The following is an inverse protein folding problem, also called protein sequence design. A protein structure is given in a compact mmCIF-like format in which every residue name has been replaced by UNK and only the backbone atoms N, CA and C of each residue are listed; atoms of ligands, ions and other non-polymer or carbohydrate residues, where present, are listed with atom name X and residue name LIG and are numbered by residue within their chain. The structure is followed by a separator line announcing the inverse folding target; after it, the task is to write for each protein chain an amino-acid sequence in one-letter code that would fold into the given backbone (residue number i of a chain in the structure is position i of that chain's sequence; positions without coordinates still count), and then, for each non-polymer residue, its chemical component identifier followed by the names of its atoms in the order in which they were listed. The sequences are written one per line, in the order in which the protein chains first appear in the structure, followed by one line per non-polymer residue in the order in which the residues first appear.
data_IF_198582185256
#
_entry.id   IF_198582185256
#
_cell.length_a   1.000
_cell.length_b   1.000
_cell.length_c   1.000
_cell.angle_alpha   90.00
_cell.angle_beta   90.00
_cell.angle_gamma   90.00
#
_symmetry.space_group_name_H-M   'P 1'
#
loop_
_entity.id
_entity.type
_entity.pdbx_description
1 polymer ?
#
# COMPACT_ATOMS: atom_id res chain seq x y z
N UNK A 1 -21.34 -27.25 -2.49
CA UNK A 1 -21.48 -27.69 -0.82
C UNK A 1 -21.07 -26.40 -0.04
N UNK A 2 -21.03 -25.39 0.58
CA UNK A 2 -20.74 -24.04 0.79
C UNK A 2 -19.74 -24.28 1.68
N UNK A 3 -18.58 -23.88 2.09
CA UNK A 3 -17.75 -23.51 3.34
C UNK A 3 -17.77 -22.03 3.47
N UNK A 4 -17.83 -22.10 4.86
CA UNK A 4 -17.72 -20.78 5.53
C UNK A 4 -16.51 -20.97 6.30
N UNK A 5 -15.87 -19.51 5.70
CA UNK A 5 -14.47 -19.24 6.43
C UNK A 5 -14.25 -18.10 7.58
N UNK A 6 -13.27 -17.75 8.20
CA UNK A 6 -13.49 -17.02 9.29
C UNK A 6 -11.31 -17.01 9.21
N UNK A 7 -11.10 -15.98 9.09
CA UNK A 7 -9.78 -15.63 9.90
C UNK A 7 -9.55 -14.67 10.83
N UNK A 8 -8.33 -14.97 11.83
CA UNK A 8 -7.94 -14.08 12.64
C UNK A 8 -6.59 -14.02 12.23
N UNK A 9 -6.46 -12.88 12.18
CA UNK A 9 -4.87 -12.20 12.40
C UNK A 9 -4.62 -12.10 13.53
N UNK A 10 -3.51 -13.28 13.97
CA UNK A 10 -2.57 -13.17 15.34
C UNK A 10 -1.59 -12.20 15.90
N UNK A 11 -0.81 -12.32 14.77
CA UNK A 11 0.33 -10.93 14.38
C UNK A 11 0.24 -10.48 13.29
N UNK A 12 0.65 -9.52 13.17
CA UNK A 12 1.14 -8.73 11.61
C UNK A 12 2.79 -8.20 11.55
N UNK A 13 3.61 -8.45 11.06
CA UNK A 13 5.10 -8.32 11.50
C UNK A 13 5.13 -7.34 10.51
N UNK A 14 6.78 -7.02 9.60
CA UNK A 14 7.14 -6.23 8.76
C UNK A 14 6.64 -6.44 7.33
N UNK A 15 6.27 -5.11 6.93
CA UNK A 15 5.59 -5.08 5.74
C UNK A 15 6.75 -4.68 4.48
N UNK A 16 6.99 -5.16 3.27
CA UNK A 16 8.23 -4.78 2.85
C UNK A 16 7.60 -4.53 1.51
N UNK A 17 8.03 -3.33 1.28
CA UNK A 17 7.26 -2.31 0.61
C UNK A 17 7.86 -2.94 -0.67
N UNK A 18 9.66 -3.09 -1.20
CA UNK A 18 10.32 -3.17 -2.02
C UNK A 18 9.86 -4.83 -2.89
N UNK A 19 9.68 -5.50 -1.77
CA UNK A 19 9.41 -7.08 -1.83
C UNK A 19 7.99 -7.54 -2.20
N UNK A 20 7.29 -6.51 -2.21
CA UNK A 20 5.54 -6.66 -2.23
C UNK A 20 5.45 -8.18 -1.78
N UNK A 21 5.61 -8.10 -0.09
CA UNK A 21 4.80 -8.83 0.64
C UNK A 21 5.19 -8.34 2.15
N UNK A 22 4.33 -9.14 2.97
CA UNK A 22 4.03 -8.27 4.31
C UNK A 22 4.24 -9.94 5.27
N UNK A 23 4.86 -9.61 6.05
CA UNK A 23 5.30 -10.96 7.15
C UNK A 23 3.28 -11.38 7.98
N UNK A 24 3.32 -12.41 8.45
CA UNK A 24 1.66 -12.72 9.35
C UNK A 24 1.91 -13.88 9.90
N UNK A 25 0.90 -13.98 10.79
CA UNK A 25 0.70 -15.48 11.54
C UNK A 25 -0.71 -15.25 11.92
N UNK A 26 -1.20 -15.77 10.69
CA UNK A 26 -2.83 -15.99 10.67
C UNK A 26 -3.30 -17.30 11.06
N UNK A 27 -4.36 -17.51 11.62
CA UNK A 27 -5.27 -18.57 11.97
C UNK A 27 -6.48 -18.26 11.15
N UNK A 28 -6.97 -19.62 10.14
CA UNK A 28 -7.78 -19.88 9.15
C UNK A 28 -8.60 -21.10 9.51
N UNK A 29 -9.96 -21.05 9.82
CA UNK A 29 -11.05 -21.61 10.20
C UNK A 29 -11.81 -22.20 8.88
N UNK A 30 -11.83 -23.18 8.55
CA UNK A 30 -13.14 -23.39 7.36
C UNK A 30 -14.11 -24.16 7.88
N UNK A 31 -15.04 -23.96 8.30
CA UNK A 31 -16.60 -24.77 8.41
C UNK A 31 -16.97 -25.52 7.23
N UNK A 32 -17.35 -26.38 7.13
CA UNK A 32 -18.26 -27.36 5.89
C UNK A 32 -19.47 -28.38 6.86
N UNK A 33 -21.15 -28.24 6.09
CA UNK A 33 -21.68 -29.25 6.61
C UNK A 33 -21.24 -30.67 6.40
N UNK A 34 -21.39 -32.44 7.20
CA UNK A 34 -21.28 -32.86 6.54
C UNK A 34 -22.60 -33.94 7.27
N UNK A 35 -23.50 -34.33 6.20
CA UNK A 35 -24.59 -34.78 7.09
C UNK A 35 -24.61 -36.18 7.10
N UNK A 36 -23.50 -37.35 6.96
CA UNK A 36 -23.11 -38.48 7.32
C UNK A 36 -23.09 -39.03 8.77
N UNK A 37 -22.85 -37.65 9.50
CA UNK A 37 -21.85 -37.23 10.66
C UNK A 37 -23.33 -36.79 11.80
N UNK A 38 -24.29 -36.49 11.50
CA UNK A 38 -25.56 -35.89 12.41
C UNK A 38 -25.87 -36.68 13.45
N UNK A 39 -25.61 -37.93 13.11
CA UNK A 39 -26.24 -39.22 14.74
C UNK A 39 -24.67 -39.56 15.10
N UNK A 40 -23.50 -38.93 15.11
CA UNK A 40 -22.51 -39.18 15.35
C UNK A 40 -22.02 -38.18 17.14
N UNK A 41 -22.42 -38.07 17.92
CA UNK A 41 -22.54 -37.18 18.77
C UNK A 41 -21.05 -38.03 19.66
N UNK A 42 -21.57 -38.95 20.18
CA UNK A 42 -20.55 -39.92 20.83
C UNK A 42 -19.05 -40.63 20.44
N UNK A 43 -19.16 -40.59 19.10
CA UNK A 43 -17.83 -40.69 18.65
C UNK A 43 -16.71 -39.87 18.57
N UNK A 44 -15.99 -39.76 19.46
CA UNK A 44 -14.06 -39.42 19.52
C UNK A 44 -13.38 -39.77 18.68
N UNK A 45 -13.31 -41.06 18.57
CA UNK A 45 -12.08 -41.03 17.60
C UNK A 45 -12.35 -41.48 16.38
N UNK A 46 -13.29 -40.60 15.32
CA UNK A 46 -13.30 -40.84 14.00
C UNK A 46 -12.02 -39.95 12.92
N UNK A 47 -11.82 -40.90 11.80
CA UNK A 47 -10.81 -40.52 11.28
C UNK A 47 -11.36 -39.00 10.46
N UNK A 48 -11.60 -38.37 10.31
CA UNK A 48 -12.09 -37.26 9.63
C UNK A 48 -11.59 -36.44 8.24
N UNK A 49 -10.32 -37.36 7.88
CA UNK A 49 -9.63 -37.18 6.93
C UNK A 49 -10.50 -38.81 5.78
N UNK A 50 -11.12 -39.41 5.92
CA UNK A 50 -12.11 -40.11 4.53
C UNK A 50 -13.15 -39.09 4.33
N UNK A 51 -13.66 -38.12 5.08
CA UNK A 51 -14.82 -36.84 4.35
C UNK A 51 -14.21 -36.23 3.55
N UNK A 52 -15.24 -36.02 3.11
CA UNK A 52 -15.32 -35.12 1.74
C UNK A 52 -13.69 -33.53 1.92
N UNK A 53 -13.20 -33.13 1.54
CA UNK A 53 -12.69 -32.00 1.83
C UNK A 53 -12.45 -31.07 0.59
N UNK A 54 -12.54 -29.51 1.21
CA UNK A 54 -12.79 -28.46 0.24
C UNK A 54 -11.54 -28.55 -0.53
N UNK A 55 -10.47 -29.22 -0.16
CA UNK A 55 -9.44 -28.93 -0.58
C UNK A 55 -8.37 -27.24 -0.81
N UNK A 56 -8.24 -26.76 0.10
CA UNK A 56 -8.12 -25.39 0.06
C UNK A 56 -6.70 -25.16 0.26
N UNK A 57 -6.58 -23.72 -0.54
CA UNK A 57 -5.21 -23.42 -1.01
C UNK A 57 -5.08 -21.54 -0.54
N UNK A 58 -3.86 -21.53 -0.08
CA UNK A 58 -3.47 -19.88 0.27
C UNK A 58 -2.60 -19.40 -1.08
N UNK A 59 -3.34 -18.78 -1.86
CA UNK A 59 -2.60 -18.28 -3.21
C UNK A 59 -1.71 -17.56 -3.05
N UNK A 60 -1.30 -16.67 -2.02
CA UNK A 60 -0.36 -15.62 -2.14
C UNK A 60 0.03 -16.03 -0.81
N UNK A 61 0.38 -17.20 -0.48
CA UNK A 61 1.81 -18.14 0.68
C UNK A 61 2.92 -18.08 -0.52
N UNK A 62 4.09 -17.39 0.06
CA UNK A 62 5.48 -17.10 -0.22
C UNK A 62 6.09 -18.23 0.01
N UNK A 63 6.66 -17.72 1.09
CA UNK A 63 7.17 -18.64 2.04
C UNK A 63 6.39 -19.21 3.58
N UNK A 64 6.62 -19.91 4.05
CA UNK A 64 6.26 -19.96 5.57
C UNK A 64 7.21 -20.80 6.44
N UNK A 65 7.10 -20.23 7.95
CA UNK A 65 7.64 -20.89 9.02
C UNK A 65 7.12 -21.41 9.72
N UNK A 66 6.10 -21.65 9.79
CA UNK A 66 5.33 -22.63 10.55
C UNK A 66 3.99 -22.91 9.75
N UNK A 67 3.56 -24.42 9.84
CA UNK A 67 1.90 -24.55 9.36
C UNK A 67 1.64 -25.66 10.09
N UNK A 68 0.78 -25.81 10.65
CA UNK A 68 -0.26 -26.70 11.38
C UNK A 68 -1.58 -26.57 10.82
N UNK A 69 -2.15 -27.89 10.69
CA UNK A 69 -3.38 -28.54 9.98
C UNK A 69 -4.12 -29.35 11.21
N UNK A 70 -5.38 -29.12 11.32
CA UNK A 70 -6.06 -30.08 12.32
C UNK A 70 -7.16 -29.71 12.30
N UNK A 71 -8.84 -31.00 12.04
CA UNK A 71 -9.21 -30.58 12.13
C UNK A 71 -10.31 -30.99 13.64
N UNK A 72 -11.81 -30.92 13.45
CA UNK A 72 -12.63 -31.11 14.84
C UNK A 72 -13.53 -31.20 14.12
N UNK A 73 -14.87 -31.72 15.18
CA UNK A 73 -16.42 -32.15 15.01
C UNK A 73 -17.03 -31.11 15.76
N UNK A 74 -17.62 -30.32 15.31
CA UNK A 74 -18.57 -29.23 15.78
C UNK A 74 -20.11 -30.01 15.76
N UNK A 75 -20.87 -29.71 16.22
CA UNK A 75 -22.42 -29.77 16.10
C UNK A 75 -23.45 -28.56 16.25
N UNK A 76 -23.80 -28.17 15.38
CA UNK A 76 -25.00 -26.81 15.63
C UNK A 76 -26.03 -27.23 16.66
N UNK A 77 -27.02 -26.29 17.17
CA UNK A 77 -27.56 -26.54 17.92
C UNK A 77 -28.42 -27.45 17.88
N UNK A 78 -29.15 -27.14 16.39
CA UNK A 78 -29.86 -28.64 15.96
C UNK A 78 -29.40 -30.40 15.31
N UNK A 79 -28.61 -30.04 16.19
CA UNK A 79 -27.34 -31.55 15.71
C UNK A 79 -26.84 -31.91 14.37
N UNK A 80 -27.13 -30.51 13.47
CA UNK A 80 -26.28 -31.21 12.22
C UNK A 80 -24.81 -30.99 12.80
N UNK A 81 -23.98 -31.80 12.10
CA UNK A 81 -23.04 -32.37 12.30
C UNK A 81 -21.82 -31.11 10.97
N UNK A 82 -20.72 -30.62 11.14
CA UNK A 82 -19.68 -29.21 10.58
C UNK A 82 -18.49 -30.14 11.04
N UNK A 83 -17.88 -30.44 9.89
CA UNK A 83 -16.40 -30.54 10.10
C UNK A 83 -15.73 -29.17 10.09
N UNK A 84 -15.05 -28.64 11.09
CA UNK A 84 -14.19 -27.58 11.45
C UNK A 84 -12.79 -27.96 10.87
N UNK A 85 -11.90 -27.18 9.91
CA UNK A 85 -10.53 -27.32 9.92
C UNK A 85 -10.22 -26.16 9.95
N UNK A 86 -8.87 -26.24 11.33
CA UNK A 86 -8.22 -25.31 11.48
C UNK A 86 -6.99 -24.82 10.87
N UNK A 87 -6.03 -23.78 10.59
CA UNK A 87 -4.68 -23.82 9.85
C UNK A 87 -3.66 -22.64 10.70
N UNK A 88 -3.22 -22.96 10.92
CA UNK A 88 -2.71 -21.89 11.50
C UNK A 88 -1.08 -21.66 10.82
N UNK A 89 -0.56 -20.49 10.07
CA UNK A 89 0.21 -20.14 9.22
C UNK A 89 1.16 -19.13 9.58
N UNK A 90 2.21 -19.41 9.76
CA UNK A 90 3.20 -17.83 9.96
C UNK A 90 4.15 -17.88 9.18
N UNK A 91 4.68 -16.70 8.05
CA UNK A 91 4.79 -17.01 6.64
C UNK A 91 5.02 -15.36 6.16
N UNK A 92 5.36 -15.16 5.11
CA UNK A 92 5.23 -14.15 4.33
C UNK A 92 3.78 -14.23 3.04
N UNK A 93 3.60 -12.83 2.90
CA UNK A 93 2.11 -12.99 2.10
C UNK A 93 2.48 -12.13 0.99
N UNK A 94 2.36 -12.19 -0.52
CA UNK A 94 2.74 -11.65 -1.68
C UNK A 94 1.60 -10.74 -1.70
N UNK A 95 1.44 -9.36 -1.47
CA UNK A 95 0.43 -8.49 -2.13
C UNK A 95 1.33 -7.05 -2.82
N UNK A 96 0.36 -6.96 -4.15
CA UNK A 96 0.25 -5.61 -4.38
C UNK A 96 0.03 -4.11 -3.88
N UNK A 97 1.27 -3.40 -3.81
CA UNK A 97 0.94 -2.99 -2.79
C UNK A 97 0.52 -1.55 -4.05
N UNK A 98 -0.13 -0.48 -3.64
CA UNK A 98 -0.61 0.77 -4.35
C UNK A 98 -0.07 1.82 -3.79
N UNK A 99 0.67 2.24 -4.32
CA UNK A 99 1.71 3.59 -4.34
C UNK A 99 1.74 4.52 -4.91
N UNK A 100 0.48 4.92 -5.51
CA UNK A 100 0.03 5.77 -6.40
C UNK A 100 0.53 7.23 -5.16
N UNK A 101 0.12 6.93 -4.14
CA UNK A 101 -0.51 8.17 -3.26
C UNK A 101 0.59 8.45 -2.13
N UNK A 102 1.55 7.58 -2.17
CA UNK A 102 2.64 7.44 -1.21
C UNK A 102 3.36 9.11 -1.37
N UNK A 103 3.93 9.25 0.34
CA UNK A 103 3.77 8.61 1.69
C UNK A 103 2.39 8.54 2.30
N UNK A 104 1.10 9.01 2.00
CA UNK A 104 0.11 9.11 2.51
C UNK A 104 -0.84 7.99 1.86
N UNK A 105 -0.03 6.94 1.82
CA UNK A 105 -0.85 5.29 1.14
C UNK A 105 -1.40 4.84 2.33
N UNK A 106 -2.70 4.03 1.81
CA UNK A 106 -2.90 2.78 2.66
C UNK A 106 -3.16 1.46 1.72
N UNK A 107 -2.69 0.39 2.71
CA UNK A 107 -2.89 -0.89 1.86
C UNK A 107 -3.83 -1.59 2.61
N UNK A 108 -4.11 -2.71 1.37
CA UNK A 108 -4.79 -3.93 2.31
C UNK A 108 -4.28 -5.27 1.99
N UNK A 109 -3.70 -5.12 3.04
CA UNK A 109 -3.02 -6.98 3.41
C UNK A 109 -3.94 -8.15 3.26
N UNK A 110 -3.75 -8.40 2.21
CA UNK A 110 -4.70 -9.47 1.70
C UNK A 110 -4.14 -11.06 2.24
N UNK A 111 -5.16 -11.80 2.73
CA UNK A 111 -5.06 -13.36 2.50
C UNK A 111 -5.80 -13.80 1.73
N UNK A 112 -5.43 -14.61 0.51
CA UNK A 112 -6.22 -14.82 0.09
C UNK A 112 -6.92 -16.91 -0.79
N UNK A 113 -7.75 -17.01 -0.16
CA UNK A 113 -7.86 -18.71 0.18
C UNK A 113 -8.58 -18.84 -1.20
N UNK A 114 -8.66 -20.08 -1.70
CA UNK A 114 -9.10 -20.20 -2.96
C UNK A 114 -9.53 -21.87 -2.57
N UNK A 115 -9.69 -23.13 -3.73
CA UNK A 115 -10.13 -24.30 -3.63
C UNK A 115 -9.37 -24.94 -5.13
N UNK A 116 -8.58 -26.34 -4.93
CA UNK A 116 -8.66 -27.09 -6.39
C UNK A 116 -10.31 -26.92 -6.89
N UNK A 117 -10.91 -26.95 -6.52
CA UNK A 117 -12.26 -27.42 -6.35
C UNK A 117 -12.90 -25.82 -7.67
N UNK A 118 -13.74 -26.52 -8.37
CA UNK A 118 -14.73 -25.38 -9.53
C UNK A 118 -15.77 -24.57 -8.56
N UNK A 119 -16.19 -23.68 -9.01
CA UNK A 119 -17.19 -23.04 -8.14
C UNK A 119 -18.57 -23.69 -8.14
N UNK A 120 -18.71 -25.27 -9.20
CA UNK A 120 -19.90 -25.67 -9.41
C UNK A 120 -20.02 -26.14 -8.30
N UNK A 121 -19.03 -26.92 -8.07
CA UNK A 121 -19.41 -28.09 -6.79
C UNK A 121 -18.73 -27.43 -5.16
N UNK A 122 -18.39 -26.11 -5.53
CA UNK A 122 -17.87 -25.54 -3.77
C UNK A 122 -18.29 -24.04 -4.13
N UNK A 123 -18.70 -23.42 -3.26
CA UNK A 123 -18.71 -21.98 -2.75
C UNK A 123 -18.39 -21.77 -1.81
N UNK A 124 -17.18 -20.92 -1.82
CA UNK A 124 -16.82 -19.96 -0.26
C UNK A 124 -17.34 -19.07 -0.19
N UNK A 125 -17.57 -19.00 1.03
CA UNK A 125 -18.26 -17.77 1.68
C UNK A 125 -17.68 -17.40 3.22
N UNK A 126 -17.72 -15.93 3.23
CA UNK A 126 -17.58 -15.82 4.97
C UNK A 126 -18.03 -16.40 5.96
N UNK A 127 -17.89 -16.20 7.06
CA UNK A 127 -18.94 -16.97 8.45
C UNK A 127 -19.64 -15.79 8.85
N UNK A 128 -20.96 -16.46 8.88
CA UNK A 128 -21.86 -15.82 9.41
C UNK A 128 -22.11 -15.55 10.73
N UNK A 129 -21.40 -16.55 11.53
CA UNK A 129 -21.54 -16.65 12.83
C UNK A 129 -20.18 -16.45 13.52
N UNK A 130 -19.09 -17.12 13.38
CA UNK A 130 -17.93 -16.08 13.46
C UNK A 130 -16.71 -15.46 12.73
N UNK A 131 -17.08 -14.07 13.15
CA UNK A 131 -16.78 -12.86 12.40
C UNK A 131 -14.83 -12.71 12.11
N UNK A 132 -14.58 -12.64 11.09
CA UNK A 132 -13.39 -12.62 11.24
C UNK A 132 -12.53 -11.26 12.09
N UNK A 133 -11.93 -11.78 12.39
CA UNK A 133 -11.00 -10.47 13.59
C UNK A 133 -9.58 -10.22 13.41
N UNK A 134 -8.67 -9.61 14.26
CA UNK A 134 -7.46 -9.42 14.26
C UNK A 134 -6.82 -8.67 15.48
N UNK A 135 -5.82 -8.81 15.74
CA UNK A 135 -5.23 -8.78 17.25
C UNK A 135 -4.27 -7.50 16.63
N UNK A 136 -4.45 -6.29 16.87
CA UNK A 136 -3.94 -5.17 17.08
C UNK A 136 -2.81 -4.69 17.93
N UNK A 137 -3.23 -5.77 19.27
CA UNK A 137 -1.84 -5.06 20.24
C UNK A 137 -0.53 -6.24 19.83
N UNK A 138 -0.86 -7.14 18.79
CA UNK A 138 0.55 -7.77 18.68
C UNK A 138 1.57 -7.22 17.31
N UNK A 139 0.94 -6.12 16.88
CA UNK A 139 1.74 -5.62 15.52
C UNK A 139 2.76 -4.90 16.19
N UNK A 140 4.01 -5.48 14.91
CA UNK A 140 5.45 -5.02 15.30
C UNK A 140 5.54 -4.17 14.20
N UNK A 141 5.45 -3.70 13.56
CA UNK A 141 5.37 -2.63 12.83
C UNK A 141 5.00 -1.30 12.64
N UNK A 142 4.37 -0.74 14.32
CA UNK A 142 3.63 0.49 14.77
C UNK A 142 3.79 1.94 14.30
N UNK A 143 5.58 1.59 14.00
CA UNK A 143 6.30 3.10 13.93
C UNK A 143 6.22 3.27 12.95
N UNK A 144 5.80 2.68 11.53
CA UNK A 144 5.73 2.22 10.23
C UNK A 144 4.59 2.42 9.83
N UNK A 145 3.79 2.37 10.57
CA UNK A 145 2.31 1.85 9.81
C UNK A 145 1.02 1.68 10.93
N UNK A 146 -0.19 2.32 10.73
CA UNK A 146 -1.25 2.07 11.64
C UNK A 146 -2.37 1.11 10.93
N UNK A 147 -2.49 0.08 11.97
CA UNK A 147 -3.22 -0.75 11.34
C UNK A 147 -4.81 -1.11 12.03
N UNK A 148 -5.70 -1.17 11.47
CA UNK A 148 -7.43 -1.05 11.62
C UNK A 148 -7.67 -2.28 12.24
N UNK A 149 -8.37 -2.14 13.04
CA UNK A 149 -8.97 -2.89 13.47
C UNK A 149 -10.44 -3.63 12.95
N UNK A 150 -10.23 -3.75 11.62
CA UNK A 150 -11.15 -4.25 10.76
C UNK A 150 -10.68 -5.60 9.96
N UNK A 151 -11.40 -6.34 9.68
CA UNK A 151 -11.01 -7.56 8.33
C UNK A 151 -11.97 -7.23 7.29
N UNK A 152 -11.74 -7.02 5.85
CA UNK A 152 -12.92 -7.41 5.04
C UNK A 152 -12.90 -8.90 4.48
N UNK A 153 -13.72 -8.75 4.29
CA UNK A 153 -13.54 -9.84 2.84
C UNK A 153 -14.56 -10.11 1.74
N UNK A 154 -13.83 -10.00 0.68
CA UNK A 154 -14.36 -9.94 -0.41
C UNK A 154 -14.34 -11.18 -1.02
N UNK A 155 -15.62 -11.63 -1.45
CA UNK A 155 -15.54 -13.38 -2.13
C UNK A 155 -15.61 -12.50 -3.83
N UNK A 156 -14.21 -13.01 -4.61
CA UNK A 156 -14.00 -13.09 -5.73
C UNK A 156 -14.24 -14.70 -6.64
N UNK A 157 -13.95 -14.50 -7.77
CA UNK A 157 -14.06 -15.57 -8.62
C UNK A 157 -12.86 -15.30 -9.92
N UNK A 158 -11.78 -16.27 -9.59
CA UNK A 158 -11.03 -16.42 -10.34
C UNK A 158 -11.10 -17.55 -11.41
N UNK A 159 -10.62 -17.24 -12.55
CA UNK A 159 -10.68 -18.28 -13.53
C UNK A 159 -8.77 -18.34 -14.04
N UNK A 160 -8.57 -19.36 -13.08
CA UNK A 160 -7.05 -19.50 -13.50
C UNK A 160 -6.71 -20.78 -13.79
N UNK A 161 -5.12 -20.28 -14.65
CA UNK A 161 -4.93 -21.54 -16.01
C UNK A 161 -4.32 -23.08 -15.24
N UNK A 162 -5.22 -23.39 -13.73
CA UNK A 162 -5.03 -24.73 -13.29
C UNK A 162 -5.62 -26.32 -14.09
N UNK A 163 -6.41 -25.55 -15.04
CA UNK A 163 -6.94 -26.88 -15.49
C UNK A 163 -6.65 -26.37 -17.40
N UNK A 164 -6.54 -27.71 -17.48
CA UNK A 164 -5.93 -27.15 -20.02
C UNK A 164 -7.53 -27.17 -20.14
N UNK A 165 -8.32 -26.74 -19.24
CA UNK A 165 -9.76 -26.43 -19.89
C UNK A 165 -9.74 -24.89 -19.68
N UNK A 166 -9.96 -23.99 -20.93
CA UNK A 166 -10.59 -22.83 -20.83
C UNK A 166 -11.46 -22.57 -20.49
N UNK A 167 -11.85 -21.43 -19.06
CA UNK A 167 -12.81 -21.31 -18.66
C UNK A 167 -13.35 -21.71 -17.27
N UNK A 168 -12.72 -22.47 -17.09
CA UNK A 168 -13.39 -23.38 -15.11
C UNK A 168 -13.23 -22.08 -14.01
N UNK A 169 -14.35 -21.43 -13.57
CA UNK A 169 -14.41 -21.21 -12.72
C UNK A 169 -14.14 -21.62 -11.20
N UNK A 170 -13.14 -20.74 -10.57
CA UNK A 170 -12.64 -21.66 -8.76
C UNK A 170 -13.19 -20.51 -7.77
N UNK A 171 -13.77 -20.37 -7.16
CA UNK A 171 -14.22 -19.89 -5.77
C UNK A 171 -12.94 -19.44 -5.37
N UNK A 172 -12.91 -17.74 -4.58
CA UNK A 172 -11.54 -16.97 -3.89
C UNK A 172 -12.27 -16.34 -2.90
N UNK A 173 -11.69 -16.08 -1.69
CA UNK A 173 -12.10 -15.80 -0.75
C UNK A 173 -10.82 -14.62 -0.24
N UNK A 174 -10.75 -13.28 -0.69
CA UNK A 174 -9.78 -12.28 0.18
C UNK A 174 -10.10 -11.82 1.21
N UNK A 175 -9.29 -12.38 2.32
CA UNK A 175 -9.69 -11.80 4.18
C UNK A 175 -8.38 -10.85 4.05
N UNK A 176 -8.96 -9.66 4.10
CA UNK A 176 -7.35 -8.43 4.30
C UNK A 176 -7.75 -7.68 5.71
N UNK A 177 -6.88 -6.96 6.37
CA UNK A 177 -6.88 -5.90 7.29
C UNK A 177 -6.33 -4.58 6.44
N UNK A 178 -6.33 -3.55 6.92
CA UNK A 178 -6.43 -2.35 6.54
C UNK A 178 -5.17 -1.77 7.40
N UNK A 179 -3.81 -1.21 6.60
CA UNK A 179 -3.04 -0.53 7.26
C UNK A 179 -3.07 1.03 6.58
N UNK A 180 -2.64 1.75 7.42
CA UNK A 180 -2.38 3.23 6.45
C UNK A 180 -0.83 3.86 7.00
N UNK A 181 0.19 4.15 6.27
CA UNK A 181 1.54 4.49 6.92
C UNK A 181 1.12 5.79 7.55
N UNK A 182 2.65 5.69 8.35
CA UNK A 182 2.85 6.82 9.29
C UNK A 182 3.60 8.20 7.99
N UNK A 183 3.31 8.94 6.96
CA UNK A 183 4.09 9.77 6.36
C UNK A 183 4.84 10.68 6.96
N UNK A 184 4.76 10.89 8.10
CA UNK A 184 5.66 11.86 9.16
C UNK A 184 7.41 12.04 8.73
N UNK A 185 7.81 10.82 8.73
CA UNK A 185 8.85 10.72 8.11
C UNK A 185 9.69 11.44 6.72
N UNK A 186 8.77 10.89 5.52
CA UNK A 186 8.86 11.29 4.38
C UNK A 186 8.53 12.86 4.29
N UNK A 187 7.66 13.60 4.91
CA UNK A 187 7.48 14.88 5.30
C UNK A 187 8.58 15.66 5.79
N UNK A 188 9.38 14.99 6.91
CA UNK A 188 10.28 16.02 7.39
C UNK A 188 11.65 15.57 6.85
N UNK A 189 11.60 14.81 6.26
CA UNK A 189 12.97 14.08 5.78
C UNK A 189 13.26 14.37 4.00
N UNK A 190 11.96 14.10 3.52
CA UNK A 190 12.06 14.61 2.08
C UNK A 190 11.32 15.43 1.53
N UNK A 191 10.46 15.52 1.84
CA UNK A 191 9.42 16.86 1.48
C UNK A 191 10.08 18.33 2.03
N UNK A 192 10.47 18.63 3.30
CA UNK A 192 11.29 19.28 3.35
C UNK A 192 12.73 19.70 3.31
N UNK A 193 13.23 18.74 3.41
CA UNK A 193 14.50 19.01 2.80
C UNK A 193 14.87 19.52 1.17
N UNK A 194 13.66 18.76 0.38
CA UNK A 194 13.07 19.64 -0.73
C UNK A 194 13.17 20.48 -0.95
N UNK A 195 12.28 20.95 -0.17
CA UNK A 195 11.47 22.28 -0.26
C UNK A 195 12.16 23.26 -0.37
N UNK A 196 13.80 23.30 0.80
CA UNK A 196 14.92 24.12 0.96
C UNK A 196 15.40 23.74 0.10
N UNK A 197 15.93 22.88 -0.85
CA UNK A 197 16.68 22.99 -2.06
C UNK A 197 16.59 23.43 -2.74
N UNK A 198 15.18 23.41 -3.33
CA UNK A 198 14.39 24.25 -4.63
C UNK A 198 14.20 25.41 -4.23
N UNK A 199 13.99 25.81 -2.58
CA UNK A 199 13.76 27.84 -2.34
C UNK A 199 14.99 28.41 -2.80
N UNK A 200 16.16 27.51 -2.16
CA UNK A 200 17.57 27.98 -2.65
C UNK A 200 18.06 28.33 -4.22
N UNK A 201 17.10 27.77 -4.81
CA UNK A 201 16.81 28.48 -6.27
C UNK A 201 17.18 29.91 -5.78
N UNK A 202 16.29 30.46 -5.18
CA UNK A 202 16.03 31.88 -5.05
C UNK A 202 17.18 32.64 -4.99
N UNK A 203 18.39 32.27 -4.23
CA UNK A 203 20.00 32.91 -3.94
C UNK A 203 20.32 33.58 -5.36
N UNK A 204 20.21 32.72 -6.38
CA UNK A 204 20.90 32.85 -7.79
C UNK A 204 20.28 34.32 -8.41
N UNK A 205 19.40 34.76 -7.79
CA UNK A 205 18.54 36.37 -7.75
C UNK A 205 19.60 37.29 -6.95
N UNK A 206 20.21 37.00 -6.46
CA UNK A 206 20.78 38.06 -5.58
C UNK A 206 21.81 38.27 -6.00
N UNK A 207 22.60 37.46 -7.17
CA UNK A 207 24.24 37.58 -7.81
C UNK A 207 23.67 38.82 -8.51
N UNK A 208 24.60 39.41 -8.77
CA UNK A 208 24.44 40.73 -10.48
C UNK A 208 24.22 39.94 -11.44
N UNK A 209 23.89 40.96 -12.20
CA UNK A 209 23.35 40.02 -13.55
C UNK A 209 24.55 40.28 -13.93
N UNK A 210 25.87 41.14 -13.86
CA UNK A 210 26.86 41.39 -14.69
C UNK A 210 27.92 40.28 -14.47
N UNK A 211 27.42 39.19 -13.63
CA UNK A 211 28.24 37.49 -13.00
C UNK A 211 27.23 36.44 -13.72
N UNK A 212 27.02 36.43 -15.04
CA UNK A 212 26.16 35.12 -15.77
C UNK A 212 26.68 33.76 -15.62
N UNK A 213 28.78 34.06 -14.75
CA UNK A 213 28.65 33.36 -15.09
C UNK A 213 28.76 32.14 -13.38
N UNK A 214 28.81 32.77 -12.22
CA UNK A 214 28.46 32.50 -10.86
C UNK A 214 27.36 32.33 -11.21
N UNK A 215 26.11 33.05 -11.42
CA UNK A 215 24.77 32.18 -11.52
C UNK A 215 24.28 31.19 -11.92
N UNK A 216 24.63 30.99 -13.20
CA UNK A 216 24.39 29.93 -14.28
C UNK A 216 25.63 28.43 -13.06
N UNK A 217 26.53 28.61 -12.96
CA UNK A 217 27.58 27.68 -11.86
C UNK A 217 26.40 27.32 -10.97
N UNK A 218 26.01 28.20 -9.72
CA UNK A 218 24.74 27.94 -8.99
C UNK A 218 24.07 27.34 -8.94
N UNK A 219 22.82 27.48 -10.50
CA UNK A 219 21.89 27.14 -10.63
C UNK A 219 22.15 25.82 -11.31
N UNK A 220 23.25 25.01 -11.98
CA UNK A 220 23.44 24.00 -12.74
C UNK A 220 23.51 23.02 -11.26
N UNK A 221 24.50 23.33 -10.50
CA UNK A 221 25.23 22.98 -8.80
C UNK A 221 23.66 22.46 -8.56
N UNK A 222 22.48 23.72 -8.00
CA UNK A 222 20.92 23.26 -7.35
C UNK A 222 20.61 22.35 -8.11
N UNK A 223 20.29 22.54 -9.40
CA UNK A 223 19.83 21.42 -10.42
C UNK A 223 20.52 19.97 -10.19
N UNK A 224 21.77 19.69 -10.27
CA UNK A 224 22.30 18.64 -9.81
C UNK A 224 21.96 17.79 -8.40
N UNK A 225 22.03 18.76 -7.70
CA UNK A 225 21.83 18.31 -6.21
C UNK A 225 20.44 17.77 -5.67
N UNK A 226 19.62 18.31 -6.81
CA UNK A 226 17.89 18.01 -6.58
C UNK A 226 17.49 16.75 -7.41
N UNK A 227 18.26 16.29 -8.67
CA UNK A 227 18.64 15.51 -9.01
C UNK A 227 19.19 14.05 -8.12
N UNK A 228 20.24 13.91 -7.64
CA UNK A 228 21.18 13.46 -6.98
C UNK A 228 20.28 13.04 -5.95
N UNK A 229 19.70 14.13 -5.19
CA UNK A 229 18.84 13.69 -4.27
C UNK A 229 17.64 12.53 -4.44
N UNK A 230 16.91 13.11 -5.72
CA UNK A 230 15.45 12.11 -6.42
C UNK A 230 16.39 10.93 -6.50
N UNK A 231 17.46 10.56 -7.07
CA UNK A 231 17.86 9.18 -7.12
C UNK A 231 18.31 8.41 -5.58
N UNK A 232 18.84 9.27 -4.96
CA UNK A 232 18.39 8.55 -3.17
C UNK A 232 16.98 7.70 -2.77
N UNK A 233 16.26 8.68 -2.87
CA UNK A 233 14.90 8.65 -2.86
C UNK A 233 14.21 7.51 -3.24
N UNK A 234 14.66 7.20 -4.53
CA UNK A 234 13.95 6.43 -5.67
C UNK A 234 14.60 4.87 -4.94
N UNK A 235 15.74 5.01 -4.22
CA UNK A 235 16.69 3.52 -4.11
C UNK A 235 15.69 2.65 -2.88
N UNK A 236 15.07 4.01 -2.17
CA UNK A 236 14.08 3.19 -1.41
C UNK A 236 13.03 2.89 -1.31
N UNK A 237 12.77 3.07 -2.54
CA UNK A 237 10.92 2.72 -3.24
C UNK A 237 11.24 1.72 -4.18
N UNK A 238 10.16 0.35 -4.23
CA UNK A 238 9.98 -0.20 -5.39
C UNK A 238 9.84 0.64 -6.44
N UNK A 239 10.42 -0.09 -7.86
CA UNK A 239 10.24 0.14 -9.43
C UNK A 239 9.65 0.04 -9.61
N UNK A 240 8.29 0.71 -9.33
CA UNK A 240 6.38 0.98 -9.94
C UNK A 240 6.86 1.88 -11.09
N UNK A 241 6.03 1.48 -11.93
CA UNK A 241 5.93 2.09 -13.84
C UNK A 241 4.95 3.14 -14.03
N UNK A 242 4.29 4.21 -12.47
CA UNK A 242 3.50 4.62 -12.45
C UNK A 242 4.20 5.84 -11.64
N UNK A 243 3.76 7.45 -11.79
CA UNK A 243 4.75 8.31 -10.65
C UNK A 243 4.01 8.24 -9.69
N UNK A 244 4.61 8.19 -8.26
CA UNK A 244 3.98 8.48 -7.21
C UNK A 244 3.71 9.69 -6.68
N UNK A 245 3.07 10.29 -5.56
CA UNK A 245 2.37 11.72 -5.63
C UNK A 245 4.13 12.70 -5.50
N UNK A 246 4.67 12.11 -4.42
CA UNK A 246 6.15 12.63 -3.79
C UNK A 246 6.84 12.25 -4.99
N UNK A 247 7.02 11.48 -6.10
CA UNK A 247 7.60 11.81 -7.26
C UNK A 247 7.69 12.88 -7.98
N UNK A 248 6.26 13.43 -7.75
CA UNK A 248 5.67 14.58 -8.95
C UNK A 248 5.66 15.51 -8.35
N UNK A 249 5.93 15.36 -7.02
CA UNK A 249 6.26 16.87 -6.18
C UNK A 249 7.59 17.19 -6.25
N UNK A 250 8.87 16.04 -6.28
CA UNK A 250 10.52 15.96 -6.91
C UNK A 250 10.80 16.36 -8.25
N UNK A 251 9.97 15.78 -9.02
CA UNK A 251 9.92 16.39 -10.46
C UNK A 251 9.27 18.05 -10.46
N UNK A 252 8.53 18.40 -10.20
CA UNK A 252 8.15 19.47 -10.36
C UNK A 252 9.08 20.66 -9.60
N UNK A 253 10.34 19.93 -8.64
CA UNK A 253 11.27 20.81 -8.15
C UNK A 253 12.14 20.89 -9.10
N UNK A 254 12.64 19.56 -9.41
CA UNK A 254 13.67 19.81 -10.67
C UNK A 254 13.29 19.95 -12.03
N UNK A 255 11.95 20.58 -12.41
CA UNK A 255 11.91 21.31 -13.59
C UNK A 255 11.41 22.66 -13.16
N UNK A 256 11.29 23.22 -11.99
CA UNK A 256 11.42 24.39 -11.58
C UNK A 256 12.44 24.91 -11.44
N UNK A 257 13.63 24.21 -10.56
CA UNK A 257 15.10 24.53 -11.02
C UNK A 257 15.56 24.85 -12.63
N UNK A 258 15.39 23.70 -13.08
CA UNK A 258 15.48 23.95 -14.81
C UNK A 258 14.81 24.85 -15.34
N UNK A 259 13.97 25.69 -15.40
CA UNK A 259 13.18 26.91 -16.12
C UNK A 259 14.23 28.09 -15.28
N UNK A 260 14.56 27.98 -13.90
CA UNK A 260 15.58 29.02 -13.22
C UNK A 260 16.63 29.42 -14.01
N UNK A 261 17.37 27.76 -14.52
CA UNK A 261 18.68 27.90 -14.96
C UNK A 261 18.27 28.42 -16.31
N UNK A 262 17.40 28.15 -17.50
CA UNK A 262 17.10 28.33 -18.50
C UNK A 262 16.50 29.86 -18.11
N UNK A 263 16.20 30.44 -17.65
CA UNK A 263 16.17 31.63 -17.32
C UNK A 263 17.22 32.58 -17.49
N UNK A 264 18.62 32.22 -15.97
CA UNK A 264 19.73 32.89 -16.10
C UNK A 264 20.14 32.79 -17.53
N UNK A 265 20.45 31.57 -18.30
CA UNK A 265 21.21 31.53 -19.54
C UNK A 265 20.56 32.57 -20.64
N UNK A 266 19.00 32.34 -20.74
CA UNK A 266 18.38 33.50 -21.33
C UNK A 266 18.56 35.26 -21.22
N UNK A 267 18.57 35.33 -19.87
CA UNK A 267 19.15 36.54 -19.20
C UNK A 267 20.44 36.92 -19.68
N UNK A 268 21.45 36.08 -19.76
CA UNK A 268 22.78 36.69 -20.09
C UNK A 268 22.72 36.98 -21.40
N UNK A 269 21.95 36.32 -22.56
CA UNK A 269 21.87 37.33 -23.92
C UNK A 269 21.79 38.47 -23.97
N UNK A 270 21.22 39.02 -23.32
CA UNK A 270 20.67 40.63 -23.29
C UNK A 270 21.79 41.76 -22.93
N UNK A 271 22.76 41.45 -22.44
CA UNK A 271 24.00 41.93 -21.66
C UNK A 271 24.35 42.78 -22.05
N UNK A 272 24.09 43.79 -23.33
CA UNK A 272 24.15 45.16 -23.12
C UNK A 272 23.32 45.94 -22.40
N UNK A 273 21.86 45.55 -22.12
CA UNK A 273 21.30 46.72 -21.68
C UNK A 273 20.61 46.17 -20.20
N UNK A 274 21.99 47.05 -19.30
CA UNK A 274 21.92 46.68 -17.92
C UNK A 274 20.64 47.01 -17.02
N UNK A 275 19.78 48.15 -17.18
CA UNK A 275 18.81 48.85 -16.73
C UNK A 275 17.97 47.62 -17.23
N UNK A 276 17.57 47.22 -18.16
CA UNK A 276 16.37 46.28 -18.91
C UNK A 276 16.27 44.95 -18.41
N UNK A 277 18.15 44.60 -18.17
CA UNK A 277 18.23 43.09 -17.18
C UNK A 277 17.47 43.42 -15.81
N UNK A 278 18.07 44.27 -15.21
CA UNK A 278 17.62 44.51 -13.96
C UNK A 278 16.09 44.61 -13.64
N UNK A 279 15.87 45.62 -14.23
CA UNK A 279 13.86 45.18 -14.36
C UNK A 279 13.22 43.59 -14.85
N UNK A 280 13.83 43.39 -16.12
CA UNK A 280 13.63 41.23 -16.33
C UNK A 280 13.58 40.98 -14.70
N UNK A 281 14.60 40.66 -14.66
CA UNK A 281 14.95 39.76 -13.13
C UNK A 281 14.21 40.17 -11.82
N UNK A 282 13.23 41.26 -12.06
CA UNK A 282 12.65 41.84 -10.39
C UNK A 282 11.42 41.05 -10.97
N UNK A 283 11.14 40.91 -12.53
CA UNK A 283 9.73 40.70 -12.75
C UNK A 283 9.50 39.17 -12.41
N UNK A 284 10.61 38.56 -13.11
CA UNK A 284 11.17 36.90 -13.37
C UNK A 284 11.39 36.14 -11.69
N UNK A 285 11.90 37.34 -10.78
CA UNK A 285 11.69 36.65 -9.81
C UNK A 285 10.13 36.68 -8.57
N UNK A 286 9.85 37.82 -8.96
CA UNK A 286 8.83 38.05 -8.53
C UNK A 286 7.48 36.79 -8.86
N UNK A 287 7.45 36.72 -10.70
CA UNK A 287 6.62 35.96 -11.08
C UNK A 287 6.71 34.04 -10.41
N UNK A 288 8.22 34.11 -10.83
CA UNK A 288 8.82 32.08 -10.19
C UNK A 288 8.36 32.47 -8.19
N UNK A 289 8.57 33.23 -7.52
CA UNK A 289 8.07 32.97 -6.19
C UNK A 289 6.76 33.27 -5.73
N UNK A 290 5.62 33.84 -6.63
CA UNK A 290 4.36 33.93 -6.52
C UNK A 290 3.83 32.28 -7.13
N UNK A 291 4.21 31.98 -8.23
CA UNK A 291 4.62 30.62 -8.62
C UNK A 291 4.36 29.57 -8.06
N UNK A 292 5.45 29.51 -7.45
CA UNK A 292 6.47 28.51 -6.32
C UNK A 292 5.56 28.60 -4.67
N UNK A 293 5.07 29.89 -4.11
CA UNK A 293 4.40 29.80 -2.88
C UNK A 293 3.01 29.34 -3.42
N UNK A 294 2.38 29.18 -4.62
CA UNK A 294 0.91 28.94 -4.96
C UNK A 294 0.99 27.52 -5.33
N UNK A 295 2.12 26.89 -5.76
CA UNK A 295 2.41 25.58 -6.15
C UNK A 295 2.59 24.81 -4.44
N UNK A 296 3.04 25.29 -3.86
CA UNK A 296 2.99 24.47 -2.65
C UNK A 296 2.07 24.96 -1.46
N UNK A 297 1.19 25.75 -1.51
CA UNK A 297 -0.08 26.46 -1.38
C UNK A 297 -1.33 25.20 -1.63
N UNK A 298 -1.60 24.97 -3.34
CA UNK A 298 -2.04 23.79 -3.60
C UNK A 298 -1.55 22.41 -3.19
N UNK A 299 -0.18 22.10 -3.25
CA UNK A 299 0.53 20.59 -2.56
C UNK A 299 0.21 20.63 -1.30
N UNK A 300 0.21 21.48 -0.41
CA UNK A 300 -0.16 21.49 1.11
C UNK A 300 -2.06 21.31 1.14
N UNK A 301 -2.48 21.59 0.55
CA UNK A 301 -3.91 21.83 0.35
C UNK A 301 -4.63 20.60 0.17
N UNK A 302 -3.82 20.05 -1.31
CA UNK A 302 -4.22 18.31 -1.55
C UNK A 302 -3.62 17.40 -0.49
N UNK A 303 -2.90 17.57 0.11
CA UNK A 303 -2.52 16.70 1.14
C UNK A 303 -3.09 16.64 2.29
N UNK A 304 -3.39 17.74 2.70
CA UNK A 304 -4.54 18.00 3.73
C UNK A 304 -5.51 17.39 3.62
N UNK A 305 -6.35 17.51 2.27
CA UNK A 305 -7.78 16.78 1.89
C UNK A 305 -7.63 15.38 1.55
N UNK A 306 -6.14 14.73 1.72
CA UNK A 306 -5.66 13.53 1.76
C UNK A 306 -6.06 12.55 2.69
N UNK A 307 -5.16 13.55 3.68
CA UNK A 307 -5.27 12.87 4.98
C UNK A 307 -6.81 12.68 5.84
N UNK A 308 -7.31 14.26 5.72
CA UNK A 308 -8.54 13.96 6.33
C UNK A 308 -9.37 13.15 5.23
N UNK A 309 -9.11 12.86 3.85
CA UNK A 309 -10.12 11.88 3.99
C UNK A 309 -10.18 10.47 4.36
N UNK A 310 -8.67 10.27 4.15
CA UNK A 310 -8.70 8.70 5.33
C UNK A 310 -8.81 8.87 6.61
N UNK A 311 -8.67 10.16 7.26
CA UNK A 311 -9.42 9.91 8.63
C UNK A 311 -10.68 9.93 8.41
N UNK A 312 -11.33 10.48 7.52
CA UNK A 312 -13.05 10.35 7.52
C UNK A 312 -13.47 8.94 7.13
N UNK A 313 -13.00 8.78 6.35
CA UNK A 313 -13.26 7.03 5.24
C UNK A 313 -13.16 6.26 7.06
N UNK A 314 -11.75 6.41 8.04
CA UNK A 314 -11.86 5.96 9.15
C UNK A 314 -12.64 5.98 10.00
N UNK A 315 -13.43 7.22 10.58
CA UNK A 315 -14.65 7.78 11.52
C UNK A 315 -15.67 7.09 10.37
N UNK A 316 -15.80 6.51 9.60
CA UNK A 316 -16.91 5.83 8.82
C UNK A 316 -17.15 4.60 9.71
N UNK A 317 -15.96 3.89 8.76
CA UNK A 317 -15.83 2.49 9.21
C UNK A 317 -15.90 2.25 11.03
N UNK A 318 -15.59 3.20 11.87
CA UNK A 318 -15.45 2.91 13.10
C UNK A 318 -17.08 2.93 13.82
N UNK A 319 -18.16 3.66 13.44
CA UNK A 319 -19.14 3.56 13.64
C UNK A 319 -20.46 3.21 12.93
N UNK A 320 -20.21 2.34 12.14
CA UNK A 320 -21.33 1.12 11.29
C UNK A 320 -20.62 -0.44 12.07
#
# INVERSE_FOLDING_TARGET
KRVQLKIIFLKIGEINTIGEQFHADVYIQARWREPKLDNCQHLTDLNLSEYWNPLLIIQNLVDHTKRKKWQELSFNSRGHAFIVECRRIKGHFSETLELAEFPFDHQSLNVVVTSELSQEKLQIVEDDEDISSINVSCFVDEQEWSLFDLVECISTVTTKQFSPKRNIRFPCLQLGCYAARRSGFFVWNVILIMAFISTSCFTTFAVKPSLPQNRLQLSITLMLTTKVFKLIVINNLPKISYNTRLDRYILFCIVFNFIVTVWHAFISRFGYDLDLQESMDNWAFLTLVLFYVLFLAIFSLIVTITVSYTLFTFYLFFFF
#
